data_IF_814897617515
#
_entry.id   IF_814897617515
#
_cell.length_a   1.000
_cell.length_b   1.000
_cell.length_c   1.000
_cell.angle_alpha   90.00
_cell.angle_beta   90.00
_cell.angle_gamma   90.00
#
_symmetry.space_group_name_H-M   'P 1'
#
loop_
_entity.id
_entity.type
_entity.pdbx_description
1 polymer ?
#
# COMPACT_ATOMS: atom_id res chain seq x y z
N UNK A 1 -8.68 2.58 -4.13
CA UNK A 1 -8.59 3.62 -2.85
C UNK A 1 -9.00 3.90 -1.95
N UNK A 2 -8.46 3.35 -0.89
CA UNK A 2 -8.80 2.71 0.35
C UNK A 2 -8.71 3.83 1.24
N UNK A 3 -8.77 4.32 2.38
CA UNK A 3 -9.26 5.53 3.28
C UNK A 3 -7.95 5.24 4.28
N UNK A 4 -7.00 4.28 4.11
CA UNK A 4 -6.16 3.81 5.03
C UNK A 4 -4.89 4.84 4.37
N UNK A 5 -4.71 4.91 3.02
CA UNK A 5 -3.35 6.15 2.33
C UNK A 5 -4.76 7.26 2.58
N UNK A 6 -5.51 7.65 3.00
CA UNK A 6 -5.72 9.29 3.70
C UNK A 6 -4.45 9.70 4.63
N UNK A 7 -4.34 8.92 4.99
CA UNK A 7 -3.23 8.58 6.80
C UNK A 7 -2.07 9.48 6.08
N UNK A 8 -1.29 10.31 6.84
CA UNK A 8 0.44 10.74 6.78
C UNK A 8 1.12 9.01 6.15
N UNK A 9 1.78 9.22 5.31
CA UNK A 9 2.77 8.42 4.45
C UNK A 9 3.96 7.57 5.06
N UNK A 10 3.91 8.77 6.60
CA UNK A 10 5.08 8.34 7.46
C UNK A 10 4.89 7.16 8.15
N UNK A 11 3.12 6.36 8.61
CA UNK A 11 2.82 5.82 8.98
C UNK A 11 1.78 4.31 8.41
N UNK A 12 2.71 4.88 6.62
CA UNK A 12 1.59 3.48 5.71
C UNK A 12 2.82 2.28 6.11
N UNK A 13 2.34 0.80 6.62
CA UNK A 13 2.81 -0.07 6.61
C UNK A 13 1.78 -1.12 6.23
N UNK A 14 2.21 -2.51 5.52
CA UNK A 14 1.45 -3.53 4.92
C UNK A 14 0.38 -4.34 6.04
N UNK A 15 1.38 -4.57 6.91
CA UNK A 15 0.82 -4.93 8.45
C UNK A 15 -0.43 -4.40 8.61
N UNK A 16 0.06 -2.98 9.22
CA UNK A 16 -1.19 -2.53 9.64
C UNK A 16 -2.29 -2.14 8.87
N UNK A 17 -2.13 -2.29 7.34
CA UNK A 17 -3.37 -2.24 6.29
C UNK A 17 -4.13 -3.97 6.00
N UNK A 18 -3.14 -4.80 6.46
CA UNK A 18 -4.10 -6.11 6.45
C UNK A 18 -5.00 -6.40 7.71
N UNK A 19 -4.29 -5.57 8.76
CA UNK A 19 -5.22 -5.06 10.38
C UNK A 19 -6.28 -5.01 9.53
N UNK A 20 -6.23 -3.82 8.95
CA UNK A 20 -7.79 -3.37 9.12
C UNK A 20 -8.93 -3.65 7.79
N UNK A 21 -8.19 -4.75 7.38
CA UNK A 21 -9.47 -5.71 6.26
C UNK A 21 -9.43 -6.80 6.95
N UNK A 22 -8.73 -7.54 7.90
CA UNK A 22 -8.92 -8.76 8.20
C UNK A 22 -10.08 -9.38 8.20
N UNK A 23 -11.20 -8.96 7.64
CA UNK A 23 -12.81 -9.66 7.47
C UNK A 23 -12.27 -10.80 6.06
N UNK A 24 -11.36 -9.68 4.91
CA UNK A 24 -11.46 -9.98 3.63
C UNK A 24 -10.18 -11.47 3.02
N UNK A 25 -10.57 -12.01 2.27
CA UNK A 25 -9.34 -12.94 1.51
C UNK A 25 -8.09 -12.17 1.62
N UNK A 26 -6.86 -12.95 2.44
CA UNK A 26 -5.78 -12.40 1.75
C UNK A 26 -5.06 -12.13 0.89
N UNK A 27 -5.41 -12.57 -0.53
CA UNK A 27 -4.92 -12.48 -1.46
C UNK A 27 -5.60 -11.27 -2.39
N UNK A 28 -6.93 -10.89 -1.92
CA UNK A 28 -7.45 -9.79 -2.52
C UNK A 28 -7.36 -8.37 -1.57
N UNK A 29 -7.24 -8.55 -0.30
CA UNK A 29 -6.63 -7.52 0.16
C UNK A 29 -5.30 -6.79 -0.18
N UNK A 30 -4.33 -8.18 -0.63
CA UNK A 30 -2.84 -7.89 -1.10
C UNK A 30 -3.12 -7.22 -2.41
N UNK A 31 -3.59 -7.46 -3.33
CA UNK A 31 -4.54 -6.92 -4.26
C UNK A 31 -4.82 -6.09 -4.41
N UNK A 32 -5.71 -5.87 -3.69
CA UNK A 32 -6.22 -4.19 -3.22
C UNK A 32 -5.15 -2.91 -2.89
N UNK A 33 -3.94 -3.42 -1.89
CA UNK A 33 -3.05 -2.43 -1.26
C UNK A 33 -2.16 -2.44 -2.31
N UNK A 34 -1.92 -2.78 -3.50
CA UNK A 34 -0.87 -2.97 -4.45
C UNK A 34 -1.53 -1.93 -5.71
N UNK A 35 -2.91 -2.18 -5.92
CA UNK A 35 -3.30 -1.52 -6.64
C UNK A 35 -3.33 -0.06 -6.45
N UNK A 36 -3.73 -0.06 -5.37
CA UNK A 36 -3.78 1.67 -4.64
C UNK A 36 -2.42 2.15 -4.41
N UNK A 37 -1.42 1.52 -4.07
CA UNK A 37 -0.01 2.06 -3.95
C UNK A 37 0.01 2.44 -5.32
N UNK A 38 -0.08 1.69 -6.55
CA UNK A 38 -0.21 1.70 -7.71
C UNK A 38 -0.32 3.21 -7.94
N UNK A 39 -1.63 3.22 -7.84
CA UNK A 39 -2.60 4.31 -8.56
C UNK A 39 -1.87 5.53 -7.66
N UNK A 40 -1.32 5.50 -6.20
CA UNK A 40 -0.89 6.54 -5.81
C UNK A 40 0.28 7.22 -6.31
N UNK A 41 1.14 6.04 -6.66
CA UNK A 41 2.41 6.29 -7.65
C UNK A 41 2.02 7.30 -9.10
N UNK A 42 1.14 7.05 -9.56
CA UNK A 42 0.49 7.25 -11.00
C UNK A 42 0.14 8.67 -10.70
N UNK A 43 -0.56 8.73 -9.41
CA UNK A 43 -1.77 10.17 -9.47
C UNK A 43 -0.97 11.24 -8.62
N UNK A 44 0.27 11.02 -7.86
CA UNK A 44 1.13 11.77 -6.57
C UNK A 44 2.26 11.77 -7.50
N UNK A 45 2.66 13.21 -6.30
CA UNK A 45 4.04 13.55 -6.60
C UNK A 45 4.37 14.02 -5.19
N UNK A 46 6.07 13.40 -5.01
CA UNK A 46 6.52 14.12 -3.90
C UNK A 46 6.67 12.57 -2.67
N UNK A 47 6.78 12.82 -1.60
CA UNK A 47 7.03 12.15 -0.68
C UNK A 47 6.02 10.75 -0.75
N UNK A 48 4.70 11.51 -0.74
CA UNK A 48 3.47 10.14 -0.63
C UNK A 48 4.18 9.07 -2.10
N UNK A 49 4.18 9.98 -3.42
CA UNK A 49 4.54 9.00 -4.36
C UNK A 49 5.64 8.36 -3.85
N UNK A 50 7.03 8.57 -4.04
CA UNK A 50 8.09 7.88 -3.49
C UNK A 50 8.45 6.80 -2.25
N UNK A 51 7.51 7.01 -1.18
CA UNK A 51 6.35 6.39 -0.03
C UNK A 51 5.97 4.79 -0.77
N UNK A 52 5.02 5.01 -1.53
CA UNK A 52 4.07 4.08 -2.01
C UNK A 52 5.35 3.34 -2.92
N UNK A 53 5.80 3.69 -3.76
CA UNK A 53 7.30 3.02 -4.64
C UNK A 53 7.86 2.44 -3.80
N UNK A 54 8.77 2.91 -2.85
CA UNK A 54 9.19 1.82 -2.13
C UNK A 54 8.60 0.62 -1.29
N UNK A 55 7.12 0.88 -0.81
CA UNK A 55 6.21 -0.18 -0.19
C UNK A 55 5.93 -1.53 -1.34
N UNK A 56 5.62 -0.52 -2.87
CA UNK A 56 5.59 -2.05 -3.78
C UNK A 56 7.14 -2.78 -4.24
N UNK A 57 8.08 -2.27 -3.78
CA UNK A 57 9.51 -2.25 -4.05
C UNK A 57 9.68 -3.49 -3.21
N UNK A 58 9.51 -3.44 -1.83
CA UNK A 58 9.77 -3.98 -0.83
C UNK A 58 8.88 -4.90 -0.58
N UNK A 59 7.82 -5.33 -1.01
CA UNK A 59 6.96 -6.21 -1.24
C UNK A 59 7.33 -7.24 -2.17
N UNK A 60 7.88 -6.95 -3.60
CA UNK A 60 8.28 -7.64 -4.40
C UNK A 60 9.82 -8.10 -4.27
N UNK A 61 10.72 -7.35 -3.64
CA UNK A 61 11.79 -8.14 -3.44
C UNK A 61 11.74 -9.19 -2.13
N UNK A 62 10.90 -8.70 -1.03
CA UNK A 62 10.75 -10.11 -0.30
C UNK A 62 9.94 -11.38 -0.64
N UNK A 63 8.72 -11.30 -1.77
CA UNK A 63 8.05 -11.85 -2.13
C UNK A 63 8.98 -12.76 -3.75
N UNK A 64 10.39 -12.91 -3.11
CA UNK A 64 11.04 -13.92 -4.24
C UNK A 64 11.48 -14.98 -3.30
#
# INVERSE_FOLDING_TARGET
MSKYFDRDSAVWDIIDFLNEYEAEPFDSIIDDYLKDLQRIVNSEQGKRAEKAQLLIKNYREESK
#
